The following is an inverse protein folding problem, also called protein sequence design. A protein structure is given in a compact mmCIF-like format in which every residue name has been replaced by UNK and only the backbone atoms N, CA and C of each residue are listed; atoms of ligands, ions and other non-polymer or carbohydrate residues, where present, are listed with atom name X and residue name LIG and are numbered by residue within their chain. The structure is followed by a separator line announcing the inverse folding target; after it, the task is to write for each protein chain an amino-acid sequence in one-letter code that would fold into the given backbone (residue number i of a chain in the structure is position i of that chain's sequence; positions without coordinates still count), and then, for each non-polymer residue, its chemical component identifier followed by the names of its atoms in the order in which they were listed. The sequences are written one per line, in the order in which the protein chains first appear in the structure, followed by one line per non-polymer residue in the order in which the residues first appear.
data_IF_386536876507
#
_entry.id   IF_386536876507
#
_cell.length_a   1.000
_cell.length_b   1.000
_cell.length_c   1.000
_cell.angle_alpha   90.00
_cell.angle_beta   90.00
_cell.angle_gamma   90.00
#
_symmetry.space_group_name_H-M   'P 1'
#
loop_
_entity.id
_entity.type
_entity.pdbx_description
1 polymer ?
#
# COMPACT_ATOMS: atom_id res chain seq x y z
N UNK A 1 -43.49 22.90 -16.75
CA UNK A 1 -41.78 22.72 -16.49
C UNK A 1 -41.26 22.86 -18.21
N UNK A 2 -40.57 23.75 -18.41
CA UNK A 2 -39.96 23.46 -19.69
C UNK A 2 -38.93 22.43 -20.06
N UNK A 3 -39.02 22.15 -21.22
CA UNK A 3 -38.39 21.29 -21.84
C UNK A 3 -36.90 21.13 -21.31
N UNK A 4 -35.82 22.55 -21.06
CA UNK A 4 -34.75 22.32 -21.00
C UNK A 4 -34.69 22.28 -19.40
N UNK A 5 -35.44 22.67 -18.71
CA UNK A 5 -35.51 22.07 -17.18
C UNK A 5 -35.75 21.02 -16.72
N UNK A 6 -36.24 20.35 -17.45
CA UNK A 6 -36.77 18.68 -17.71
C UNK A 6 -35.32 17.79 -17.80
N UNK A 7 -34.95 18.34 -19.13
CA UNK A 7 -33.28 17.78 -19.27
C UNK A 7 -32.18 18.26 -18.68
N UNK A 8 -31.86 18.95 -18.05
CA UNK A 8 -31.50 19.30 -16.49
C UNK A 8 -31.81 18.48 -15.39
N UNK A 9 -32.96 17.91 -15.03
CA UNK A 9 -33.22 17.09 -13.85
C UNK A 9 -32.97 15.74 -14.27
N UNK A 10 -33.31 15.61 -15.50
CA UNK A 10 -33.15 14.03 -16.05
C UNK A 10 -31.27 13.80 -16.22
N UNK A 11 -30.87 14.69 -16.46
CA UNK A 11 -29.14 14.46 -16.98
C UNK A 11 -28.62 14.20 -15.24
N UNK A 12 -28.76 15.20 -14.23
CA UNK A 12 -28.26 15.51 -12.99
C UNK A 12 -28.63 14.34 -12.26
N UNK A 13 -29.81 13.97 -12.58
CA UNK A 13 -30.37 13.11 -11.42
C UNK A 13 -29.42 11.35 -12.15
N UNK A 14 -29.43 11.23 -13.38
CA UNK A 14 -28.55 10.23 -14.15
C UNK A 14 -27.25 10.40 -13.47
N UNK A 15 -26.50 11.37 -13.45
CA UNK A 15 -25.28 11.50 -13.18
C UNK A 15 -24.95 11.08 -11.68
N UNK A 16 -25.69 11.70 -11.11
CA UNK A 16 -25.56 11.01 -9.52
C UNK A 16 -25.63 9.93 -9.12
N UNK A 17 -27.14 9.15 -9.79
CA UNK A 17 -27.43 7.54 -9.48
C UNK A 17 -26.24 6.87 -10.40
N UNK A 18 -25.47 6.83 -11.15
CA UNK A 18 -24.46 6.39 -11.53
C UNK A 18 -23.58 5.95 -10.21
N UNK A 19 -23.28 6.90 -9.43
CA UNK A 19 -22.86 6.24 -8.18
C UNK A 19 -23.24 5.27 -6.91
N UNK A 20 -24.64 4.88 -7.52
CA UNK A 20 -26.01 4.31 -6.45
C UNK A 20 -25.49 2.73 -7.43
N UNK A 21 -25.32 2.68 -8.84
CA UNK A 21 -24.83 1.29 -9.12
C UNK A 21 -23.94 0.57 -8.69
N UNK A 22 -23.25 1.26 -8.55
CA UNK A 22 -21.43 0.13 -7.17
C UNK A 22 -22.26 -0.85 -6.02
N UNK A 23 -23.25 0.43 -5.79
CA UNK A 23 -23.70 -0.06 -4.32
C UNK A 23 -24.63 -0.96 -4.28
N UNK A 24 -25.70 -0.96 -4.94
CA UNK A 24 -27.12 -1.98 -5.10
C UNK A 24 -26.62 -3.29 -5.52
N UNK A 25 -25.17 -3.57 -6.20
CA UNK A 25 -24.84 -5.02 -6.59
C UNK A 25 -24.39 -5.57 -5.39
N UNK A 26 -23.30 -4.94 -4.64
CA UNK A 26 -22.72 -5.68 -3.87
C UNK A 26 -21.63 -6.58 -4.52
N UNK A 27 -20.91 -5.81 -5.73
CA UNK A 27 -19.65 -6.46 -6.75
C UNK A 27 -18.37 -6.13 -5.70
N UNK A 28 -17.78 -7.10 -4.89
CA UNK A 28 -16.72 -7.06 -4.61
C UNK A 28 -15.85 -5.75 -5.47
N UNK A 29 -15.12 -4.80 -5.63
CA UNK A 29 -14.78 -3.89 -6.97
C UNK A 29 -13.77 -4.64 -6.98
N UNK A 30 -13.91 -4.48 -8.48
CA UNK A 30 -12.65 -5.23 -9.14
C UNK A 30 -12.24 -3.81 -10.47
N UNK A 31 -11.92 -2.71 -9.59
CA UNK A 31 -12.07 -1.50 -10.64
C UNK A 31 -10.53 -1.77 -10.99
N UNK A 32 -9.85 -0.72 -11.82
CA UNK A 32 -8.68 -0.96 -12.37
C UNK A 32 -8.02 0.02 -11.15
N UNK A 33 -8.60 0.70 -10.36
CA UNK A 33 -7.91 1.36 -9.19
C UNK A 33 -7.71 0.75 -7.65
N UNK A 34 -8.22 -0.71 -8.06
CA UNK A 34 -7.85 -2.09 -7.16
C UNK A 34 -6.50 -1.99 -6.31
N UNK A 35 -5.65 -1.92 -7.29
CA UNK A 35 -4.39 -1.90 -7.16
C UNK A 35 -3.55 -3.21 -6.48
N UNK A 36 -2.63 -2.70 -5.40
CA UNK A 36 -2.38 -4.26 -5.03
C UNK A 36 -2.69 -4.42 -3.94
N UNK A 37 -4.40 -4.94 -3.97
CA UNK A 37 -5.14 -5.81 -2.79
C UNK A 37 -5.26 -6.68 -2.97
N UNK A 38 -4.89 -7.45 -4.23
CA UNK A 38 -4.64 -8.88 -4.16
C UNK A 38 -3.58 -9.10 -3.46
N UNK A 39 -2.27 -8.66 -3.53
CA UNK A 39 -0.96 -8.99 -3.23
C UNK A 39 -1.06 -8.49 -1.38
N UNK A 40 -1.74 -7.88 -0.88
CA UNK A 40 -1.91 -7.07 0.69
C UNK A 40 -3.09 -8.50 1.33
N UNK A 41 -3.71 -9.15 0.13
CA UNK A 41 -4.81 -10.01 0.57
C UNK A 41 -3.60 -11.36 0.42
N UNK A 42 -2.73 -11.42 -0.29
CA UNK A 42 -1.77 -12.92 -0.38
C UNK A 42 -1.19 -12.41 1.37
N UNK A 43 -0.72 -11.15 1.88
CA UNK A 43 0.31 -11.22 2.91
C UNK A 43 -0.91 -11.47 4.15
N UNK A 44 -1.93 -11.08 4.36
CA UNK A 44 -2.85 -11.22 5.39
C UNK A 44 -3.34 -12.63 5.90
N UNK A 45 -3.04 -13.39 4.11
CA UNK A 45 -3.36 -14.65 4.58
C UNK A 45 -2.18 -15.98 4.70
N UNK A 46 -1.20 -15.67 4.87
CA UNK A 46 0.05 -16.14 4.62
C UNK A 46 0.21 -16.36 5.83
N UNK A 47 0.55 -17.66 6.29
CA UNK A 47 1.03 -18.00 8.10
C UNK A 47 1.84 -17.64 8.46
N UNK A 48 2.81 -17.09 7.53
CA UNK A 48 4.42 -16.49 8.30
C UNK A 48 4.89 -15.49 6.85
N UNK A 49 4.14 -14.26 7.01
CA UNK A 49 4.98 -13.46 6.16
C UNK A 49 5.95 -12.72 6.01
N UNK A 50 6.80 -12.71 7.13
CA UNK A 50 7.65 -12.15 7.62
C UNK A 50 9.16 -12.82 6.63
N UNK A 51 10.32 -11.94 6.31
CA UNK A 51 11.17 -12.95 5.90
C UNK A 51 12.04 -13.46 7.10
N UNK A 52 12.57 -14.92 6.36
CA UNK A 52 13.35 -15.68 7.55
C UNK A 52 13.82 -14.63 8.40
N UNK A 53 15.28 -13.79 8.24
CA UNK A 53 15.84 -13.28 9.10
C UNK A 53 15.24 -12.23 10.31
N UNK A 54 14.06 -12.11 10.21
CA UNK A 54 13.27 -11.33 10.86
C UNK A 54 13.21 -12.22 12.56
N UNK A 55 13.34 -13.24 12.14
CA UNK A 55 13.38 -14.25 13.81
C UNK A 55 14.95 -14.03 13.90
N UNK A 56 15.70 -13.10 13.52
CA UNK A 56 17.65 -13.42 13.49
C UNK A 56 17.67 -12.33 15.23
N UNK A 57 17.61 -13.12 16.38
CA UNK A 57 17.58 -12.34 17.17
C UNK A 57 19.11 -12.01 17.80
N UNK A 58 20.33 -12.72 16.83
CA UNK A 58 21.62 -12.55 16.89
C UNK A 58 21.95 -11.13 16.47
N UNK A 59 23.01 -10.81 17.34
CA UNK A 59 23.42 -9.51 16.98
C UNK A 59 25.10 -9.94 16.42
N UNK A 60 25.19 -10.24 15.08
CA UNK A 60 26.35 -10.43 14.15
C UNK A 60 27.43 -9.82 14.58
N UNK A 61 27.43 -8.30 15.28
CA UNK A 61 28.53 -8.09 15.67
C UNK A 61 28.84 -7.84 17.39
N UNK A 62 29.95 -7.82 17.99
CA UNK A 62 30.38 -7.69 19.33
C UNK A 62 30.55 -5.75 19.25
N UNK A 63 30.60 -5.23 20.46
CA UNK A 63 30.50 -3.91 20.86
C UNK A 63 32.42 -3.85 20.53
N UNK A 64 33.34 -4.59 20.53
CA UNK A 64 34.76 -4.42 19.94
C UNK A 64 35.15 -4.50 18.33
N UNK A 65 34.32 -5.06 17.81
CA UNK A 65 34.32 -5.19 16.31
C UNK A 65 33.68 -3.52 16.05
N UNK A 66 32.42 -3.15 16.44
CA UNK A 66 31.40 -1.35 16.25
C UNK A 66 33.31 -0.72 16.83
N UNK A 67 33.71 -0.90 17.65
CA UNK A 67 34.75 0.68 18.10
C UNK A 67 36.50 0.11 17.15
N UNK A 68 36.30 -1.17 16.35
CA UNK A 68 37.79 -1.49 15.74
C UNK A 68 37.41 -0.76 14.54
N UNK A 69 36.08 -0.45 14.06
CA UNK A 69 35.54 0.37 12.64
C UNK A 69 35.71 1.63 12.86
N UNK A 70 35.15 2.15 13.78
CA UNK A 70 35.17 3.60 14.74
C UNK A 70 36.81 3.82 14.44
N UNK A 71 37.60 3.29 15.23
CA UNK A 71 39.32 3.24 14.65
C UNK A 71 39.79 3.80 13.76
N UNK A 72 39.48 2.81 12.56
CA UNK A 72 39.78 2.85 11.34
C UNK A 72 39.62 4.24 10.36
N UNK A 73 38.06 4.77 10.92
CA UNK A 73 37.97 5.44 10.32
C UNK A 73 38.47 7.40 11.10
N UNK A 74 38.97 7.09 12.10
CA UNK A 74 39.67 8.50 12.93
C UNK A 74 40.59 8.42 12.32
N UNK A 75 41.36 7.79 11.56
CA UNK A 75 42.45 8.44 10.57
C UNK A 75 42.30 8.65 9.28
N UNK A 76 42.44 9.74 8.56
CA UNK A 76 41.93 9.88 6.71
C UNK A 76 42.86 8.63 6.00
N UNK A 77 42.01 8.41 5.16
CA UNK A 77 42.33 7.32 4.35
C UNK A 77 44.32 7.60 3.56
N UNK A 78 45.10 6.51 4.07
CA UNK A 78 46.30 7.06 2.96
C UNK A 78 46.35 6.98 1.80
N UNK A 79 46.19 7.97 0.93
CA UNK A 79 46.34 7.87 -1.02
C UNK A 79 47.55 7.26 -0.84
#
# INVERSE_FOLDING_TARGET
MSRNKLLLVLLGSSLLAGCAADYLNNYDTMTLASGDTQKANQLLQTVDPYNPASNNTKIEGDGARSVGIVEKYKLPPTA
#
